data_IF_062344623108
#
_entry.id   IF_062344623108
#
_cell.length_a   1.000
_cell.length_b   1.000
_cell.length_c   1.000
_cell.angle_alpha   90.00
_cell.angle_beta   90.00
_cell.angle_gamma   90.00
#
_symmetry.space_group_name_H-M   'P 1'
#
loop_
_entity.id
_entity.type
_entity.pdbx_description
1 polymer ?
#
# COMPACT_ATOMS: atom_id res chain seq x y z
N UNK A 1 1.30 18.65 -3.97
CA UNK A 1 0.20 17.41 -3.29
C UNK A 1 -1.06 18.02 -2.98
N UNK A 2 -1.72 17.39 -3.90
CA UNK A 2 -3.57 17.57 -4.37
C UNK A 2 -4.13 16.86 -3.25
N UNK A 3 -3.56 15.40 -3.28
CA UNK A 3 -4.89 14.59 -2.46
C UNK A 3 -3.79 13.57 -1.60
N UNK A 4 -4.36 13.29 -0.26
CA UNK A 4 -3.78 12.22 0.13
C UNK A 4 -4.85 10.76 0.23
N UNK A 5 -4.26 10.00 0.11
CA UNK A 5 -5.03 8.78 0.15
C UNK A 5 -4.26 8.14 1.94
N UNK A 6 -4.89 8.05 2.93
CA UNK A 6 -4.26 6.99 4.12
C UNK A 6 -5.19 6.31 3.63
N UNK A 7 -4.75 5.06 4.34
CA UNK A 7 -4.94 3.37 3.97
C UNK A 7 -4.49 2.87 5.92
N UNK A 8 -5.75 2.52 6.32
CA UNK A 8 -5.54 1.50 7.55
C UNK A 8 -6.21 0.05 7.47
N UNK A 9 -4.69 -0.87 7.09
CA UNK A 9 -4.87 -1.90 7.00
C UNK A 9 -5.96 -2.49 7.76
N UNK A 10 -6.74 -3.89 7.30
CA UNK A 10 -8.17 -4.44 8.52
C UNK A 10 -8.48 -3.23 9.98
N UNK A 11 -8.44 -2.37 9.63
CA UNK A 11 -9.59 -1.46 9.99
C UNK A 11 -10.82 -1.65 9.86
N UNK A 12 -11.85 -2.34 10.56
CA UNK A 12 -13.12 -2.43 10.66
C UNK A 12 -13.84 -0.78 11.11
N UNK A 13 -14.88 -0.48 10.43
CA UNK A 13 -15.73 0.99 10.48
C UNK A 13 -16.64 1.00 12.18
N UNK A 14 -16.27 -0.18 12.81
CA UNK A 14 -17.12 -0.53 14.16
C UNK A 14 -16.27 -0.20 15.09
N UNK A 15 -14.86 -0.30 14.88
CA UNK A 15 -13.80 -0.33 15.43
C UNK A 15 -13.47 1.49 15.74
N UNK A 16 -13.46 2.47 15.03
CA UNK A 16 -13.66 3.58 15.21
C UNK A 16 -14.47 4.51 15.84
N UNK A 17 -13.94 4.63 17.21
CA UNK A 17 -14.28 5.84 18.42
C UNK A 17 -13.96 6.68 18.95
N UNK A 18 -14.47 7.49 19.81
CA UNK A 18 -13.53 8.85 20.08
C UNK A 18 -13.02 8.50 21.14
N UNK A 19 -12.65 7.69 21.96
CA UNK A 19 -12.03 7.65 23.40
C UNK A 19 -10.84 7.05 22.83
N UNK A 20 -10.30 6.30 21.44
CA UNK A 20 -9.35 5.21 21.50
C UNK A 20 -8.85 6.11 20.11
N UNK A 21 -9.49 6.53 18.98
CA UNK A 21 -9.61 7.17 17.62
C UNK A 21 -9.74 8.61 17.55
N UNK A 22 -9.77 9.61 18.00
CA UNK A 22 -10.38 10.96 18.24
C UNK A 22 -10.15 11.65 17.13
N UNK A 23 -9.07 11.62 16.69
CA UNK A 23 -8.66 11.93 15.09
C UNK A 23 -9.52 11.51 14.11
N UNK A 24 -9.39 10.26 13.64
CA UNK A 24 -10.10 9.68 12.75
C UNK A 24 -11.83 9.91 13.09
N UNK A 25 -12.30 9.90 14.48
CA UNK A 25 -13.33 9.78 14.73
C UNK A 25 -14.22 11.34 13.92
N UNK A 26 -12.87 12.16 15.00
CA UNK A 26 -13.42 13.45 14.18
C UNK A 26 -13.66 14.07 12.91
N UNK A 27 -12.19 13.27 11.70
CA UNK A 27 -12.32 13.57 10.38
C UNK A 27 -13.79 12.84 9.97
N UNK A 28 -14.45 11.70 10.18
CA UNK A 28 -15.68 10.81 9.85
C UNK A 28 -16.53 12.01 10.26
N UNK A 29 -17.02 13.26 11.25
CA UNK A 29 -17.99 14.12 11.56
C UNK A 29 -17.53 15.49 10.92
N UNK A 30 -16.38 15.55 10.56
CA UNK A 30 -16.13 16.85 9.41
C UNK A 30 -16.31 16.54 8.34
N UNK A 31 -16.17 15.66 7.73
CA UNK A 31 -15.80 14.87 6.02
C UNK A 31 -17.57 13.92 6.27
N UNK A 32 -17.09 13.47 4.34
CA UNK A 32 -18.14 12.62 4.81
C UNK A 32 -17.89 11.17 4.18
N UNK A 33 -18.87 10.67 5.17
CA UNK A 33 -18.52 8.70 5.17
C UNK A 33 -19.24 8.29 4.46
N UNK A 34 -18.99 7.62 3.95
CA UNK A 34 -19.87 6.09 2.61
C UNK A 34 -19.97 5.11 3.38
N UNK A 35 -21.42 4.65 4.40
CA UNK A 35 -21.68 3.63 5.12
C UNK A 35 -21.84 2.78 4.28
N UNK A 36 -21.98 2.31 2.69
CA UNK A 36 -22.52 1.25 1.90
C UNK A 36 -20.81 1.06 1.05
N UNK A 37 -19.95 0.73 1.89
CA UNK A 37 -18.70 0.64 0.79
C UNK A 37 -18.37 -0.64 0.89
N UNK A 38 -17.78 -1.30 -0.01
CA UNK A 38 -17.38 -3.04 -0.20
C UNK A 38 -15.98 -3.31 -0.77
N UNK A 39 -15.26 -4.10 0.11
CA UNK A 39 -14.34 -4.92 -0.28
C UNK A 39 -14.51 -5.79 -1.54
N UNK A 40 -13.19 -5.79 -2.26
CA UNK A 40 -13.77 -7.06 -3.82
C UNK A 40 -13.68 -8.18 -3.00
N UNK A 41 -14.30 -9.32 -3.33
CA UNK A 41 -13.84 -10.91 -3.43
C UNK A 41 -12.50 -11.32 -4.22
N UNK A 42 -11.80 -12.07 -3.18
CA UNK A 42 -12.17 -12.16 -2.21
C UNK A 42 -11.48 -11.50 -1.12
N UNK A 43 -11.80 -10.76 -0.16
CA UNK A 43 -11.80 -9.80 1.01
C UNK A 43 -9.76 -10.03 1.77
N UNK A 44 -9.13 -9.93 0.76
CA UNK A 44 -7.64 -10.20 1.78
C UNK A 44 -6.62 -8.79 0.60
N UNK A 45 -5.89 -8.39 1.37
CA UNK A 45 -4.98 -7.01 0.95
C UNK A 45 -4.83 -6.92 -0.19
N UNK A 46 -4.09 -8.11 -0.45
CA UNK A 46 -3.28 -7.36 -2.27
C UNK A 46 -4.46 -6.92 -3.31
N UNK A 47 -5.42 -8.03 -3.32
CA UNK A 47 -6.48 -7.95 -4.07
C UNK A 47 -7.24 -6.74 -3.95
N UNK A 48 -7.64 -6.10 -2.87
CA UNK A 48 -8.58 -5.11 -2.15
C UNK A 48 -7.19 -3.62 -3.05
N UNK A 49 -6.35 -3.56 -2.59
CA UNK A 49 -4.79 -2.59 -2.60
C UNK A 49 -5.03 -2.69 -4.06
N UNK A 50 -4.75 -3.72 -5.05
CA UNK A 50 -4.87 -3.07 -6.16
C UNK A 50 -6.07 -2.92 -7.28
N UNK A 51 -7.18 -3.44 -6.78
CA UNK A 51 -8.47 -2.88 -7.44
C UNK A 51 -8.54 -1.80 -6.70
N UNK A 52 -8.14 -1.19 -5.38
CA UNK A 52 -8.18 0.22 -5.11
C UNK A 52 -7.40 1.25 -6.15
N UNK A 53 -6.27 0.89 -6.53
CA UNK A 53 -5.25 1.53 -7.56
C UNK A 53 -5.75 1.53 -9.05
N UNK A 54 -6.57 0.27 -9.26
CA UNK A 54 -7.05 0.23 -10.85
C UNK A 54 -8.43 0.55 -11.01
N UNK A 55 -8.91 0.48 -9.82
CA UNK A 55 -10.60 0.75 -10.10
C UNK A 55 -11.29 -0.47 -10.82
N UNK A 56 -10.38 -1.49 -11.01
CA UNK A 56 -11.19 -2.94 -11.92
C UNK A 56 -11.15 -3.89 -10.35
N UNK A 57 -12.01 -5.28 -10.83
CA UNK A 57 -12.16 -6.07 -10.18
C UNK A 57 -10.66 -6.92 -10.46
N UNK A 58 -10.99 -8.31 -9.51
CA UNK A 58 -9.57 -9.59 -9.85
C UNK A 58 -9.55 -9.95 -11.39
N UNK A 59 -10.52 -10.27 -11.84
CA UNK A 59 -10.58 -10.67 -13.12
C UNK A 59 -10.13 -9.92 -14.22
N UNK A 60 -9.87 -8.80 -14.21
CA UNK A 60 -9.40 -7.73 -15.00
C UNK A 60 -8.26 -7.21 -14.72
N UNK A 61 -7.85 -6.83 -13.72
CA UNK A 61 -6.37 -6.66 -13.27
C UNK A 61 -5.71 -7.64 -12.88
N UNK A 62 -5.87 -8.77 -13.23
CA UNK A 62 -5.15 -10.13 -13.16
C UNK A 62 -4.47 -10.97 -11.50
N UNK A 63 -4.96 -10.02 -10.40
CA UNK A 63 -4.36 -10.31 -9.49
C UNK A 63 -5.43 -11.29 -8.37
N UNK A 64 -5.95 -12.65 -8.65
CA UNK A 64 -6.94 -13.41 -8.25
C UNK A 64 -6.84 -13.81 -6.49
N UNK A 65 -5.64 -13.56 -5.84
CA UNK A 65 -5.70 -14.37 -4.87
C UNK A 65 -3.93 -13.67 -3.99
N UNK A 66 -3.57 -13.95 -2.57
CA UNK A 66 -2.69 -13.86 -2.36
C UNK A 66 -1.08 -14.72 -2.73
N UNK A 67 -1.90 -15.92 -3.25
CA UNK A 67 -1.08 -17.04 -3.09
C UNK A 67 -1.73 -17.64 -4.89
N UNK A 68 -1.11 -17.89 -5.92
CA UNK A 68 -1.35 -18.01 -7.21
C UNK A 68 -0.73 -19.10 -8.13
N UNK A 69 -1.01 -19.66 -9.24
CA UNK A 69 -0.20 -20.62 -9.70
C UNK A 69 -0.64 -18.88 -11.34
N UNK A 70 0.31 -18.88 -12.20
CA UNK A 70 0.22 -17.76 -13.23
C UNK A 70 0.61 -18.54 -14.25
N UNK A 71 -0.35 -19.13 -15.03
CA UNK A 71 0.10 -19.76 -16.12
C UNK A 71 1.24 -19.45 -17.15
N UNK A 72 1.11 -18.40 -17.67
CA UNK A 72 1.77 -17.12 -18.56
C UNK A 72 3.26 -17.06 -18.12
N UNK A 73 3.49 -16.82 -16.68
CA UNK A 73 4.56 -17.00 -16.21
C UNK A 73 5.23 -18.50 -15.86
N UNK A 74 4.44 -19.48 -15.25
CA UNK A 74 5.50 -20.58 -14.64
C UNK A 74 4.00 -21.64 -14.64
N UNK A 75 3.70 -22.80 -15.21
CA UNK A 75 2.59 -23.11 -15.17
C UNK A 75 2.27 -24.23 -14.03
N UNK A 76 3.33 -24.24 -13.01
CA UNK A 76 3.27 -25.15 -12.06
C UNK A 76 4.14 -25.08 -10.73
N UNK A 77 3.92 -23.69 -11.05
CA UNK A 77 4.75 -23.25 -9.74
C UNK A 77 3.32 -22.30 -8.71
N UNK A 78 3.25 -22.64 -7.70
CA UNK A 78 2.75 -21.74 -7.02
C UNK A 78 3.63 -21.07 -5.95
N UNK A 79 2.94 -19.60 -6.19
CA UNK A 79 3.60 -18.86 -5.06
C UNK A 79 2.91 -17.49 -4.81
N UNK A 80 3.29 -17.00 -3.66
CA UNK A 80 2.56 -15.64 -2.82
C UNK A 80 3.05 -14.77 -3.75
N UNK A 81 1.77 -14.08 -4.49
CA UNK A 81 2.24 -12.51 -4.79
C UNK A 81 2.54 -11.29 -4.25
N UNK A 82 4.00 -11.62 -4.10
CA UNK A 82 5.18 -10.69 -3.34
C UNK A 82 6.51 -10.53 -4.09
N UNK A 83 7.24 -9.46 -3.45
CA UNK A 83 8.87 -9.78 -3.62
C UNK A 83 9.78 -11.01 -3.08
N UNK A 84 10.38 -12.07 -3.92
CA UNK A 84 10.80 -10.67 -5.51
C UNK A 84 10.09 -11.29 -6.51
N UNK A 85 9.03 -12.12 -6.10
CA UNK A 85 8.34 -12.47 -7.59
C UNK A 85 7.58 -11.93 -8.42
N UNK A 86 7.10 -10.82 -7.74
CA UNK A 86 6.36 -10.15 -9.30
C UNK A 86 7.21 -9.42 -9.91
N UNK A 87 8.57 -8.18 -9.49
CA UNK A 87 9.61 -8.47 -10.18
C UNK A 87 10.01 -9.18 -11.21
N UNK A 88 9.62 -10.59 -10.87
CA UNK A 88 10.61 -11.75 -12.21
C UNK A 88 9.57 -11.80 -13.05
N UNK A 89 8.13 -11.64 -12.77
CA UNK A 89 6.77 -11.52 -13.49
C UNK A 89 6.83 -10.29 -14.20
N UNK A 90 7.38 -9.26 -13.70
CA UNK A 90 7.51 -8.02 -14.44
C UNK A 90 8.55 -8.39 -15.42
N UNK A 91 9.63 -9.12 -15.46
CA UNK A 91 10.83 -8.75 -16.03
C UNK A 91 11.10 -10.35 -16.88
N UNK A 92 9.80 -10.87 -17.04
CA UNK A 92 9.27 -12.53 -17.85
C UNK A 92 8.29 -11.99 -18.75
N UNK A 93 7.26 -11.04 -18.49
CA UNK A 93 6.30 -11.03 -19.29
C UNK A 93 5.55 -9.67 -19.84
N UNK A 94 6.47 -8.76 -18.92
CA UNK A 94 6.34 -7.11 -18.75
C UNK A 94 5.63 -6.57 -17.76
N UNK A 95 4.46 -6.21 -18.16
CA UNK A 95 3.69 -5.61 -17.34
C UNK A 95 2.60 -6.44 -16.17
N UNK A 96 2.75 -6.46 -14.66
CA UNK A 96 2.08 -7.42 -13.97
C UNK A 96 0.67 -7.35 -13.55
N UNK A 97 0.02 -6.08 -14.41
CA UNK A 97 -1.10 -5.85 -14.62
C UNK A 97 -1.71 -5.73 -15.81
N UNK A 98 -2.75 -6.00 -15.72
CA UNK A 98 -3.44 -6.50 -17.41
C UNK A 98 -3.92 -4.77 -17.54
N UNK A 99 -4.38 -4.03 -16.68
CA UNK A 99 -5.03 -2.68 -16.75
C UNK A 99 -4.01 -1.67 -16.57
N UNK A 100 -4.12 -0.18 -16.75
CA UNK A 100 -3.51 0.51 -16.27
C UNK A 100 -3.67 0.87 -14.71
N UNK A 101 -2.82 1.68 -13.59
CA UNK A 101 -2.96 1.41 -12.31
C UNK A 101 -3.07 3.18 -12.44
N UNK A 102 -3.50 4.04 -11.49
CA UNK A 102 -3.58 5.26 -10.98
C UNK A 102 -2.23 5.79 -11.55
N UNK A 103 -0.95 5.37 -10.60
CA UNK A 103 0.43 5.71 -11.34
C UNK A 103 0.25 6.02 -13.09
N UNK A 104 0.14 5.14 -13.76
CA UNK A 104 -0.23 4.88 -15.10
C UNK A 104 -0.70 5.97 -15.97
N UNK A 105 -1.92 5.84 -15.12
CA UNK A 105 -3.16 6.49 -15.41
C UNK A 105 -2.35 8.48 -15.49
N UNK A 106 -1.82 8.46 -14.26
CA UNK A 106 -1.58 10.50 -13.75
C UNK A 106 -0.20 10.29 -15.09
N UNK A 107 0.54 9.63 -15.01
CA UNK A 107 1.69 9.71 -15.72
C UNK A 107 1.02 10.32 -17.29
N UNK A 108 0.15 9.38 -18.19
CA UNK A 108 -0.21 10.41 -19.19
C UNK A 108 -0.34 11.89 -19.47
N UNK A 109 -0.26 12.60 -17.75
CA UNK A 109 -0.95 13.60 -17.85
C UNK A 109 0.26 14.26 -17.21
N UNK A 110 1.30 14.24 -17.37
CA UNK A 110 2.79 14.68 -16.21
C UNK A 110 2.46 14.79 -14.60
N UNK A 111 1.39 14.18 -14.15
CA UNK A 111 1.53 13.78 -12.88
C UNK A 111 1.56 12.59 -12.20
N UNK A 112 2.18 12.94 -10.68
CA UNK A 112 2.71 11.32 -10.12
C UNK A 112 2.08 11.36 -9.20
N UNK A 113 1.97 9.25 -9.05
CA UNK A 113 1.78 8.94 -7.68
C UNK A 113 2.50 8.15 -7.03
N UNK A 114 2.60 8.27 -5.61
CA UNK A 114 3.81 7.77 -4.92
C UNK A 114 2.78 7.63 -3.50
N UNK A 115 3.32 6.10 -3.46
CA UNK A 115 2.79 5.09 -2.18
C UNK A 115 3.99 5.01 -1.04
N UNK A 116 3.86 5.09 -0.08
CA UNK A 116 4.85 4.86 1.26
C UNK A 116 3.75 3.90 2.44
N UNK A 117 4.49 2.90 2.68
CA UNK A 117 4.01 2.00 3.14
C UNK A 117 4.68 1.06 4.04
N UNK A 118 4.65 0.39 5.79
CA UNK A 118 4.94 -0.41 5.90
C UNK A 118 4.37 -2.42 5.68
N UNK A 119 3.56 -2.17 5.07
CA UNK A 119 2.93 -3.53 4.75
C UNK A 119 3.53 -4.20 4.15
N UNK A 120 3.09 -5.91 3.50
CA UNK A 120 3.75 -6.80 2.87
C UNK A 120 4.55 -6.24 1.67
N UNK A 121 5.21 -7.11 1.25
CA UNK A 121 5.88 -6.52 -0.06
C UNK A 121 4.90 -6.18 -1.40
N UNK A 122 4.26 -7.61 -1.07
CA UNK A 122 2.89 -7.51 -2.74
C UNK A 122 2.11 -6.31 -2.85
N UNK A 123 1.80 -5.95 -1.48
CA UNK A 123 0.48 -5.23 -1.04
C UNK A 123 1.43 -3.40 -2.03
N UNK A 124 2.30 -3.21 -1.38
CA UNK A 124 3.09 -2.45 -1.71
C UNK A 124 3.43 -1.74 -3.28
N UNK A 125 4.42 -2.89 -3.33
CA UNK A 125 4.23 -3.34 -4.91
C UNK A 125 3.22 -3.03 -5.90
N UNK A 126 2.30 -3.45 -5.55
CA UNK A 126 0.49 -3.45 -6.43
C UNK A 126 0.52 -2.22 -6.51
N UNK A 127 0.74 -1.35 -5.81
CA UNK A 127 -0.32 0.04 -5.42
C UNK A 127 0.28 0.62 -6.55
N UNK A 128 1.72 0.53 -6.70
CA UNK A 128 2.24 1.10 -8.17
C UNK A 128 3.46 0.49 -8.92
N UNK A 129 2.91 -1.18 -9.51
CA UNK A 129 3.82 -1.92 -10.17
C UNK A 129 4.97 -0.98 -10.96
N UNK A 130 4.74 -0.15 -11.97
CA UNK A 130 5.24 0.80 -12.97
C UNK A 130 6.12 1.68 -12.81
N UNK A 131 6.17 2.37 -11.10
CA UNK A 131 6.81 3.47 -10.34
C UNK A 131 8.05 3.59 -10.75
N UNK A 132 8.77 2.09 -11.68
CA UNK A 132 10.39 2.69 -12.51
C UNK A 132 10.01 3.26 -13.81
N UNK A 133 9.45 3.57 -14.05
CA UNK A 133 8.68 4.20 -15.92
C UNK A 133 7.39 5.29 -15.54
N UNK A 134 6.87 5.45 -14.69
CA UNK A 134 6.07 6.59 -14.59
C UNK A 134 6.00 7.41 -13.99
N UNK A 135 7.49 7.78 -13.51
CA UNK A 135 7.61 9.03 -12.75
C UNK A 135 7.68 9.59 -11.21
N UNK A 136 6.81 8.03 -10.22
CA UNK A 136 5.72 7.91 -9.57
C UNK A 136 7.02 7.39 -8.30
N UNK A 137 6.17 6.50 -7.42
CA UNK A 137 7.11 5.74 -6.39
C UNK A 137 6.73 4.74 -5.83
N UNK A 138 6.71 3.78 -5.37
CA UNK A 138 6.93 2.79 -3.96
C UNK A 138 7.82 2.89 -3.26
N UNK A 139 7.72 2.72 -1.93
CA UNK A 139 8.17 2.97 -0.56
C UNK A 139 8.13 1.78 0.62
N UNK A 140 8.80 0.77 0.49
CA UNK A 140 8.39 -0.06 1.71
C UNK A 140 9.99 -0.92 2.49
N UNK A 141 9.99 -1.00 3.37
CA UNK A 141 11.07 -1.31 4.90
C UNK A 141 11.91 -2.45 3.66
N UNK A 142 11.70 -3.45 2.83
CA UNK A 142 12.08 -4.16 1.81
C UNK A 142 12.88 -3.85 0.45
N UNK A 143 12.21 -2.55 -0.15
CA UNK A 143 12.27 -2.22 -1.28
C UNK A 143 12.51 -0.94 -1.58
N UNK A 144 12.62 0.06 -2.17
CA UNK A 144 11.72 1.15 -2.96
C UNK A 144 12.02 0.79 -4.74
N UNK A 145 10.74 1.63 -4.94
CA UNK A 145 10.94 1.15 -6.30
C UNK A 145 10.04 3.03 -7.15
N UNK A 146 11.26 3.67 -7.60
CA UNK A 146 12.66 3.36 -8.41
C UNK A 146 13.97 2.55 -7.22
N UNK A 147 14.36 2.40 -7.55
CA UNK A 147 15.12 1.50 -6.12
C UNK A 147 16.63 2.57 -6.24
N UNK A 148 16.92 3.60 -7.09
CA UNK A 148 17.76 4.69 -7.10
C UNK A 148 17.29 5.69 -5.58
N UNK A 149 15.90 5.61 -5.56
CA UNK A 149 15.47 6.58 -4.58
C UNK A 149 15.78 5.77 -2.97
N UNK A 150 16.28 4.78 -2.52
CA UNK A 150 16.80 4.55 -1.30
C UNK A 150 17.13 5.31 -0.66
N UNK A 151 19.12 5.53 -1.41
CA UNK A 151 19.62 5.95 -0.85
C UNK A 151 19.38 7.15 -0.28
N UNK A 152 19.11 7.95 -1.18
CA UNK A 152 18.33 9.32 -0.65
C UNK A 152 17.26 9.25 0.06
N UNK A 153 16.42 8.70 0.21
CA UNK A 153 15.46 8.26 1.42
C UNK A 153 16.32 7.75 3.01
N UNK A 154 17.07 7.49 2.76
CA UNK A 154 17.88 6.94 4.10
C UNK A 154 18.61 8.21 4.19
N UNK A 155 19.64 9.01 4.07
CA UNK A 155 20.32 10.01 4.09
C UNK A 155 19.44 11.04 4.49
N UNK A 156 17.43 11.25 4.21
CA UNK A 156 17.35 12.05 4.73
C UNK A 156 16.35 11.77 5.93
N UNK A 157 16.05 10.18 6.34
CA UNK A 157 14.99 9.70 7.49
C UNK A 157 15.42 8.91 8.02
N UNK A 158 16.87 8.56 7.67
CA UNK A 158 17.31 7.36 8.19
C UNK A 158 17.28 6.03 7.70
N UNK A 159 17.91 4.61 8.57
CA UNK A 159 17.86 3.76 8.47
C UNK A 159 15.96 3.12 8.48
N UNK A 160 15.27 2.02 8.49
CA UNK A 160 14.14 1.40 8.37
C UNK A 160 14.15 0.69 9.72
N UNK A 161 13.22 1.44 11.13
CA UNK A 161 13.20 0.26 11.95
C UNK A 161 13.00 -1.03 11.53
N UNK A 162 13.56 -2.03 12.89
CA UNK A 162 12.75 -3.19 12.85
C UNK A 162 11.70 -3.46 12.86
N UNK A 163 10.88 -4.07 12.81
CA UNK A 163 9.71 -4.87 12.54
C UNK A 163 9.25 -4.82 14.45
N UNK A 164 7.79 -4.40 14.41
CA UNK A 164 7.27 -4.67 15.78
C UNK A 164 5.75 -4.78 15.66
N UNK A 165 5.09 -5.43 16.78
CA UNK A 165 3.68 -5.76 16.94
C UNK A 165 3.65 -5.12 18.13
N UNK A 166 2.42 -3.65 17.98
CA UNK A 166 2.24 -2.94 16.77
C UNK A 166 3.26 -2.06 16.28
N UNK A 167 3.58 -2.16 14.73
CA UNK A 167 4.36 -1.80 14.17
C UNK A 167 4.40 -0.36 13.65
N UNK A 168 4.23 0.56 15.12
CA UNK A 168 4.14 1.86 15.30
C UNK A 168 5.68 2.49 14.82
N UNK A 169 6.81 1.95 14.82
CA UNK A 169 8.12 2.39 14.53
C UNK A 169 8.07 2.72 12.89
N UNK A 170 7.59 1.93 12.45
CA UNK A 170 7.67 1.81 11.01
C UNK A 170 6.75 2.32 10.31
N UNK A 171 5.33 2.28 11.41
CA UNK A 171 4.56 3.69 10.55
C UNK A 171 5.17 4.76 10.88
N UNK A 172 5.56 5.39 11.77
CA UNK A 172 6.30 6.92 11.83
C UNK A 172 6.81 7.04 11.19
N UNK A 173 7.79 5.87 10.63
CA UNK A 173 8.86 6.40 9.55
C UNK A 173 7.83 6.69 8.40
N UNK A 174 7.07 5.96 8.13
CA UNK A 174 6.39 6.09 6.55
C UNK A 174 5.68 7.19 6.67
N UNK A 175 5.61 8.58 7.79
CA UNK A 175 4.95 9.57 8.42
C UNK A 175 6.27 10.34 7.36
N UNK A 176 7.55 10.07 8.69
CA UNK A 176 8.59 10.75 8.13
C UNK A 176 8.76 11.05 6.90
N UNK A 177 9.05 9.72 6.06
CA UNK A 177 9.47 9.81 4.31
C UNK A 177 8.32 10.96 3.65
N UNK A 178 6.74 10.47 3.96
CA UNK A 178 5.83 11.50 3.37
C UNK A 178 6.21 12.80 3.68
N UNK A 179 6.20 13.21 5.34
CA UNK A 179 6.57 14.60 5.59
C UNK A 179 7.85 15.73 5.46
N UNK A 180 8.62 14.95 5.32
CA UNK A 180 9.99 15.15 5.41
C UNK A 180 10.88 14.94 3.71
N UNK A 181 10.11 14.23 2.75
CA UNK A 181 10.43 14.07 1.70
C UNK A 181 9.53 14.10 0.14
N UNK A 182 8.36 13.31 0.47
CA UNK A 182 7.52 12.71 -0.31
C UNK A 182 6.90 14.19 -0.55
N UNK A 183 6.55 14.75 0.02
CA UNK A 183 5.30 16.21 0.08
C UNK A 183 6.66 17.15 -0.23
N UNK A 184 7.71 17.91 0.53
CA UNK A 184 8.29 18.82 0.59
C UNK A 184 9.22 18.55 -0.92
N UNK A 185 9.71 17.48 -1.43
CA UNK A 185 10.64 17.24 -2.55
C UNK A 185 9.70 16.61 -4.09
N UNK A 186 9.14 15.73 -3.61
CA UNK A 186 9.07 15.32 -4.84
C UNK A 186 7.25 16.03 -5.32
N UNK A 187 6.73 16.13 -4.36
CA UNK A 187 5.30 17.09 -4.82
C UNK A 187 4.65 16.32 -5.51
N UNK A 188 3.98 15.24 -4.95
CA UNK A 188 3.18 14.29 -6.12
C UNK A 188 2.04 15.22 -6.26
N UNK A 189 0.83 14.57 -7.17
CA UNK A 189 -0.22 14.82 -7.42
C UNK A 189 -1.59 14.11 -6.17
N UNK A 190 -0.85 13.09 -6.20
CA UNK A 190 -1.41 12.18 -5.27
C UNK A 190 -0.56 11.33 -4.31
N UNK A 191 0.10 11.21 -3.30
CA UNK A 191 0.28 10.73 -2.24
C UNK A 191 -0.55 9.60 -1.72
N UNK A 192 -0.05 8.12 -1.31
CA UNK A 192 -0.31 7.00 -0.05
C UNK A 192 0.35 7.09 0.66
N UNK A 193 -0.39 6.79 1.53
CA UNK A 193 0.47 6.03 2.90
C UNK A 193 -0.64 4.92 3.47
N UNK A 194 0.33 4.18 3.17
CA UNK A 194 -0.17 2.29 3.70
C UNK A 194 -0.05 2.36 5.46
N UNK A 195 -0.67 2.43 6.34
CA UNK A 195 -0.33 1.97 7.55
C UNK A 195 -0.82 0.38 7.67
N UNK A 196 0.24 -0.16 8.41
CA UNK A 196 0.05 -2.13 8.11
C UNK A 196 -0.64 -2.81 9.04
N UNK A 197 -1.38 -1.44 10.40
CA UNK A 197 -1.97 -1.21 11.82
C UNK A 197 -3.46 -1.14 11.56
N UNK A 198 -4.45 -1.74 11.93
CA UNK A 198 -4.43 -2.32 13.22
C UNK A 198 -4.31 -4.49 12.90
N UNK A 199 -4.56 -4.24 11.31
CA UNK A 199 -4.56 -5.76 10.68
C UNK A 199 -3.11 -7.01 11.00
N UNK A 200 -2.19 -6.04 11.68
CA UNK A 200 -0.56 -6.59 11.96
C UNK A 200 -1.01 -7.26 13.44
N UNK A 201 -1.70 -6.44 14.06
CA UNK A 201 -2.01 -6.51 15.33
C UNK A 201 -3.20 -7.59 15.54
N UNK A 202 -4.20 -7.34 14.59
CA UNK A 202 -5.44 -8.36 14.31
C UNK A 202 -4.74 -9.98 14.51
N UNK A 203 -4.26 -10.03 13.44
CA UNK A 203 -3.12 -10.91 12.87
C UNK A 203 -2.62 -12.14 14.11
N UNK A 204 -1.87 -10.89 15.20
CA UNK A 204 -1.41 -11.49 16.11
C UNK A 204 -2.43 -12.13 17.59
N UNK A 205 -2.94 -11.24 17.88
CA UNK A 205 -3.91 -11.45 19.03
C UNK A 205 -5.62 -11.58 18.62
N UNK A 206 -5.97 -11.16 17.43
CA UNK A 206 -7.60 -11.15 17.19
C UNK A 206 -8.39 -9.80 17.55
N UNK A 207 -9.13 -9.65 16.67
CA UNK A 207 -9.86 -8.19 16.61
C UNK A 207 -10.32 -8.32 18.05
N UNK A 208 -10.14 -6.79 18.36
CA UNK A 208 -10.97 -6.38 19.43
C UNK A 208 -9.86 -6.78 20.60
N UNK A 209 -9.13 -7.64 20.63
CA UNK A 209 -7.98 -7.54 21.65
C UNK A 209 -7.05 -6.28 21.61
N UNK A 210 -6.28 -6.28 23.11
CA UNK A 210 -5.70 -5.16 23.61
C UNK A 210 -4.26 -4.81 22.48
N UNK A 211 -3.78 -5.83 21.69
CA UNK A 211 -2.89 -5.21 21.02
C UNK A 211 -3.41 -4.25 19.85
N UNK A 212 -4.37 -4.63 18.96
CA UNK A 212 -5.52 -3.67 18.15
C UNK A 212 -6.11 -3.04 18.53
N UNK A 213 -6.17 -2.84 19.62
CA UNK A 213 -6.80 -1.61 20.59
C UNK A 213 -5.62 -0.29 20.40
N UNK A 214 -4.27 -1.11 20.55
CA UNK A 214 -3.28 0.06 20.81
C UNK A 214 -2.31 0.36 19.58
N UNK A 215 -2.94 -0.11 18.68
CA UNK A 215 -1.93 0.15 17.26
C UNK A 215 -3.00 0.91 16.50
#
# INVERSE_FOLDING_TARGET
MKILVVSFDGLQPSQINEDLMPNLYGYLNEGVTFTNHHAVYPSVTRINSTSMFTGRYPGSHGIAANSVVMRDFDPDLVFSVMQPMLENIRKKLGDVLYVENLGDILNNFGEKFVAVGAGTTGNSFLQNPNAHKNGGAVVNPEFTLPYSLEKTLKSTVGDWPSESIPNEKRLRHCVDIMTKYVIPKINPTVGLIWFSEPDKSHHADGVGNKLGTQA
#
